data_IF_280161072733
#
_entry.id   IF_280161072733
#
_cell.length_a   1.000
_cell.length_b   1.000
_cell.length_c   1.000
_cell.angle_alpha   90.00
_cell.angle_beta   90.00
_cell.angle_gamma   90.00
#
_symmetry.space_group_name_H-M   'P 1'
#
loop_
_entity.id
_entity.type
_entity.pdbx_description
1 polymer ?
#
# COMPACT_ATOMS: atom_id res chain seq x y z
N UNK A 1 1.83 17.99 9.81
CA UNK A 1 2.78 18.65 8.90
C UNK A 1 2.47 17.61 7.36
N UNK A 2 2.33 18.25 6.13
CA UNK A 2 2.76 17.63 4.95
C UNK A 2 3.76 17.90 3.94
N UNK A 3 4.64 17.10 3.50
CA UNK A 3 4.98 17.67 2.24
C UNK A 3 4.50 18.96 1.29
N UNK A 4 4.76 19.80 0.41
CA UNK A 4 4.52 20.80 -0.25
C UNK A 4 5.34 20.58 -1.66
N UNK A 5 4.67 20.85 -2.87
CA UNK A 5 4.93 21.49 -4.35
C UNK A 5 6.43 22.45 -3.64
N UNK A 6 7.50 22.07 -4.45
CA UNK A 6 8.88 22.72 -4.70
C UNK A 6 8.55 23.68 -5.73
N UNK A 7 8.07 24.91 -5.86
CA UNK A 7 8.15 25.83 -7.10
C UNK A 7 9.67 26.87 -7.42
N UNK A 8 10.02 26.95 -8.49
CA UNK A 8 11.07 28.27 -8.50
C UNK A 8 9.95 29.21 -8.84
N UNK A 9 10.10 30.41 -7.95
CA UNK A 9 10.00 31.27 -8.55
C UNK A 9 11.04 32.45 -8.91
N UNK A 10 11.52 32.90 -9.88
CA UNK A 10 12.65 33.88 -10.62
C UNK A 10 14.07 32.96 -10.22
N UNK A 11 14.00 31.71 -10.42
CA UNK A 11 15.21 30.81 -10.27
C UNK A 11 15.41 30.69 -8.84
N UNK A 12 14.76 30.87 -7.86
CA UNK A 12 14.92 30.52 -6.38
C UNK A 12 13.61 29.58 -5.99
N UNK A 13 13.96 28.49 -5.04
CA UNK A 13 13.03 27.86 -4.20
C UNK A 13 12.16 28.65 -3.45
N UNK A 14 11.40 28.07 -3.36
CA UNK A 14 10.03 28.74 -2.33
C UNK A 14 9.74 28.20 -1.35
N UNK A 15 9.74 28.44 -0.47
CA UNK A 15 8.96 28.15 0.99
C UNK A 15 7.59 27.87 1.17
N UNK A 16 7.08 26.59 2.24
CA UNK A 16 5.36 26.25 1.89
C UNK A 16 4.38 27.31 1.37
N UNK A 17 3.52 26.78 0.83
CA UNK A 17 2.25 27.81 0.59
C UNK A 17 2.07 28.87 1.15
N UNK A 18 2.28 29.86 0.52
CA UNK A 18 1.75 31.17 1.54
C UNK A 18 0.87 32.34 1.11
N UNK A 19 0.65 32.94 1.82
CA UNK A 19 -0.34 34.32 0.96
C UNK A 19 0.68 35.30 1.16
N UNK A 20 0.31 36.33 0.37
CA UNK A 20 0.92 37.39 -0.24
C UNK A 20 1.80 38.29 1.08
N UNK A 21 0.93 38.04 2.46
CA UNK A 21 1.97 38.45 3.42
C UNK A 21 3.05 37.55 4.30
N UNK A 22 2.79 36.56 3.65
CA UNK A 22 3.98 35.55 3.97
C UNK A 22 3.58 34.67 4.86
N UNK A 23 2.42 34.47 4.88
CA UNK A 23 1.70 33.55 6.06
C UNK A 23 1.73 32.15 5.15
N UNK A 24 1.53 31.00 5.73
CA UNK A 24 1.89 29.62 5.52
C UNK A 24 -0.10 29.17 4.80
N UNK A 25 0.02 29.01 3.93
CA UNK A 25 -1.21 28.52 3.68
C UNK A 25 -2.46 27.49 4.35
N UNK A 26 -3.46 27.17 4.77
CA UNK A 26 -3.87 26.14 5.56
C UNK A 26 -3.49 25.17 4.70
N UNK A 27 -3.52 23.84 5.15
CA UNK A 27 -3.48 22.56 4.21
C UNK A 27 -4.51 22.21 3.77
N UNK A 28 -4.68 22.13 2.70
CA UNK A 28 -5.68 21.62 1.69
C UNK A 28 -4.74 20.36 0.75
N UNK A 29 -5.09 19.08 0.86
CA UNK A 29 -4.09 18.10 -0.02
C UNK A 29 -4.78 18.04 -0.97
N UNK A 30 -4.00 17.85 -2.06
CA UNK A 30 -4.48 18.03 -3.61
C UNK A 30 -4.18 19.20 -4.65
N UNK A 31 -3.91 20.48 -3.43
CA UNK A 31 -3.56 21.76 -4.15
C UNK A 31 -1.92 21.54 -4.16
N UNK A 32 -1.01 22.40 -3.47
CA UNK A 32 0.39 22.75 -3.35
C UNK A 32 0.29 22.00 -1.85
N UNK A 33 -0.32 21.36 -1.60
CA UNK A 33 0.02 20.00 -0.72
C UNK A 33 0.34 18.63 -1.02
N UNK A 34 1.29 18.04 -0.77
CA UNK A 34 1.15 16.58 -1.14
C UNK A 34 0.11 15.48 -0.29
N UNK A 35 0.23 15.65 0.69
CA UNK A 35 -0.08 14.50 2.08
C UNK A 35 0.01 13.26 1.63
N UNK A 36 1.42 12.48 1.34
CA UNK A 36 1.55 11.40 0.76
C UNK A 36 1.23 10.43 2.00
N UNK A 37 1.27 11.06 3.52
CA UNK A 37 0.82 10.21 4.93
C UNK A 37 -0.64 9.73 4.37
N UNK A 38 -1.48 11.08 3.77
CA UNK A 38 -3.21 10.25 3.64
C UNK A 38 -3.46 9.22 2.30
N UNK A 39 -2.36 8.97 1.29
CA UNK A 39 -2.37 8.78 -0.24
C UNK A 39 -2.74 7.26 0.87
N UNK A 40 -4.09 6.67 -0.29
CA UNK A 40 -4.88 5.38 0.86
C UNK A 40 -3.34 3.91 0.84
N UNK A 41 -2.70 4.43 0.04
CA UNK A 41 -1.54 3.07 -0.59
C UNK A 41 -0.47 3.18 0.82
N UNK A 42 -0.17 4.65 1.04
CA UNK A 42 0.51 4.81 2.43
C UNK A 42 -0.26 4.70 3.56
N UNK A 43 -1.22 5.03 3.75
CA UNK A 43 -1.75 4.83 4.72
C UNK A 43 -2.19 3.13 5.43
N UNK A 44 -2.53 2.48 4.05
CA UNK A 44 -2.62 0.98 4.30
C UNK A 44 -1.55 0.23 4.64
N UNK A 45 -0.62 0.76 4.04
CA UNK A 45 0.82 0.38 4.56
C UNK A 45 1.80 0.37 5.77
N UNK A 46 0.94 1.88 6.72
CA UNK A 46 1.16 2.02 7.96
C UNK A 46 0.28 1.16 8.84
N UNK A 47 -0.55 1.21 8.41
CA UNK A 47 -1.71 -0.23 9.03
C UNK A 47 -0.82 -1.19 9.00
N UNK A 48 -0.42 -1.62 8.14
CA UNK A 48 -0.14 -3.69 7.61
C UNK A 48 1.09 -3.24 8.55
N UNK A 49 2.01 -2.54 8.57
CA UNK A 49 3.08 -2.38 10.01
C UNK A 49 2.55 -2.35 11.10
N UNK A 50 1.41 -1.86 11.68
CA UNK A 50 0.89 -1.73 12.89
C UNK A 50 0.27 -3.23 13.30
N UNK A 51 -0.47 -3.65 12.16
CA UNK A 51 -1.36 -5.12 12.41
C UNK A 51 -0.38 -6.19 12.62
N UNK A 52 0.87 -5.88 11.94
CA UNK A 52 2.02 -7.20 11.70
C UNK A 52 2.90 -6.88 12.89
N UNK A 53 2.79 -5.72 13.87
CA UNK A 53 3.83 -5.51 14.88
C UNK A 53 3.86 -6.37 15.62
N UNK A 54 4.96 -7.27 16.21
CA UNK A 54 5.26 -8.11 16.92
C UNK A 54 5.16 -9.54 16.33
N UNK A 55 5.07 -9.38 15.03
CA UNK A 55 5.23 -10.93 13.92
C UNK A 55 7.11 -10.92 14.23
N UNK A 56 7.14 -12.22 14.55
CA UNK A 56 8.85 -12.38 15.13
C UNK A 56 9.72 -12.49 14.06
N UNK A 57 8.96 -13.05 12.65
CA UNK A 57 10.07 -13.24 12.25
C UNK A 57 9.32 -12.78 10.48
N UNK A 58 9.78 -12.45 9.47
CA UNK A 58 9.45 -12.32 7.89
C UNK A 58 10.06 -14.57 7.59
N UNK A 59 8.46 -14.54 7.23
CA UNK A 59 8.28 -15.81 6.55
C UNK A 59 7.59 -16.19 5.29
N UNK A 60 7.46 -17.61 4.68
CA UNK A 60 7.42 -17.61 3.10
C UNK A 60 7.55 -16.56 2.12
N UNK A 61 9.19 -16.51 2.22
CA UNK A 61 10.01 -15.59 1.45
C UNK A 61 9.94 -16.30 0.08
N UNK A 62 9.22 -15.56 -1.22
CA UNK A 62 9.58 -15.49 -2.31
C UNK A 62 9.96 -14.77 -3.58
N UNK A 63 10.48 -15.26 -4.17
CA UNK A 63 11.07 -14.33 -5.24
C UNK A 63 11.31 -15.13 -6.97
N UNK A 64 11.25 -14.12 -7.94
CA UNK A 64 11.66 -14.83 -9.02
C UNK A 64 12.70 -15.00 -9.73
N UNK A 65 13.84 -14.20 -9.00
CA UNK A 65 15.04 -14.15 -9.02
C UNK A 65 15.35 -12.77 -9.41
N UNK A 66 14.39 -12.06 -9.83
CA UNK A 66 14.69 -10.88 -10.23
C UNK A 66 13.62 -9.96 -9.15
N UNK A 67 12.67 -8.99 -10.29
CA UNK A 67 11.88 -7.76 -9.56
C UNK A 67 10.67 -7.83 -8.83
N UNK A 68 10.52 -9.48 -8.99
CA UNK A 68 8.65 -10.00 -8.01
C UNK A 68 9.38 -11.00 -6.53
N UNK A 69 9.11 -9.81 -6.12
CA UNK A 69 9.09 -10.44 -4.39
C UNK A 69 7.38 -11.06 -3.44
N UNK A 70 7.64 -11.62 -2.76
CA UNK A 70 6.16 -11.54 -1.48
C UNK A 70 7.13 -11.93 -0.71
N UNK A 71 6.35 -12.13 0.82
CA UNK A 71 6.80 -12.50 2.18
C UNK A 71 5.44 -12.23 3.01
N UNK A 72 5.58 -13.33 4.04
CA UNK A 72 4.58 -12.69 4.85
C UNK A 72 5.73 -11.77 6.43
N UNK A 73 4.67 -11.51 7.37
CA UNK A 73 5.07 -11.47 8.87
C UNK A 73 4.30 -12.30 9.46
N UNK A 74 4.89 -13.32 9.81
CA UNK A 74 4.32 -14.59 10.77
C UNK A 74 2.80 -14.89 10.01
N UNK A 75 1.95 -15.10 10.81
CA UNK A 75 0.74 -15.13 10.21
C UNK A 75 -0.44 -14.00 10.43
N UNK A 76 0.29 -12.95 10.51
CA UNK A 76 -0.55 -11.88 10.43
C UNK A 76 -0.78 -10.69 9.58
N UNK A 77 0.33 -10.58 8.62
CA UNK A 77 0.03 -9.87 7.20
C UNK A 77 0.86 -10.63 5.93
N UNK A 78 0.67 -10.15 4.71
CA UNK A 78 1.29 -11.02 3.26
C UNK A 78 1.20 -10.01 2.43
N UNK A 79 2.14 -9.72 1.77
CA UNK A 79 2.71 -8.69 0.72
C UNK A 79 3.23 -9.05 -0.21
N UNK A 80 2.85 -8.75 -1.26
CA UNK A 80 3.13 -9.20 -3.08
C UNK A 80 3.50 -7.80 -3.54
N UNK A 81 5.06 -7.92 -4.47
CA UNK A 81 5.34 -6.32 -5.40
C UNK A 81 5.77 -6.87 -6.40
N UNK A 82 5.49 -6.60 -7.19
CA UNK A 82 5.81 -6.73 -8.63
C UNK A 82 6.33 -5.40 -9.10
N UNK A 83 7.37 -5.34 -9.84
CA UNK A 83 8.69 -4.03 -9.87
C UNK A 83 8.64 -4.54 -10.97
N UNK A 84 8.19 -5.62 -11.69
CA UNK A 84 8.55 -5.47 -13.44
C UNK A 84 7.42 -4.94 -14.20
N UNK A 85 7.42 -5.21 -15.82
CA UNK A 85 6.83 -4.73 -16.40
C UNK A 85 6.10 -5.90 -17.04
N UNK A 86 5.95 -6.94 -16.33
CA UNK A 86 4.95 -8.04 -16.71
C UNK A 86 4.23 -8.69 -15.75
N UNK A 87 2.99 -8.85 -15.80
CA UNK A 87 2.09 -9.33 -15.03
C UNK A 87 2.67 -10.33 -13.83
N UNK A 88 2.61 -10.63 -12.68
CA UNK A 88 2.87 -11.76 -11.51
C UNK A 88 1.32 -12.39 -11.62
N UNK A 89 1.66 -13.93 -12.01
CA UNK A 89 0.35 -14.36 -11.68
C UNK A 89 1.02 -15.92 -10.62
N UNK A 90 0.54 -15.88 -9.40
CA UNK A 90 1.55 -17.18 -8.64
C UNK A 90 0.46 -17.55 -7.61
N UNK A 91 0.46 -18.76 -6.99
CA UNK A 91 -0.29 -19.43 -6.04
C UNK A 91 0.95 -19.43 -4.80
N UNK A 92 0.69 -18.55 -3.94
CA UNK A 92 1.87 -18.20 -3.07
C UNK A 92 1.28 -18.92 -1.33
N UNK A 93 2.16 -19.06 -0.64
CA UNK A 93 2.12 -19.76 0.51
C UNK A 93 2.04 -17.97 1.56
N UNK A 94 0.88 -17.68 2.42
CA UNK A 94 0.15 -16.63 3.16
C UNK A 94 0.67 -16.36 4.69
N UNK A 95 0.79 -17.83 5.10
CA UNK A 95 0.61 -17.96 6.04
C UNK A 95 -0.21 -17.80 7.13
N UNK A 96 -1.51 -16.98 6.30
CA UNK A 96 -2.73 -16.66 6.93
C UNK A 96 -3.48 -17.60 7.26
N UNK A 97 -4.70 -17.36 7.95
CA UNK A 97 -5.90 -18.29 7.91
C UNK A 97 -6.55 -18.41 6.63
N UNK A 98 -7.18 -19.48 6.60
CA UNK A 98 -8.24 -19.59 5.36
C UNK A 98 -9.49 -18.67 5.26
N UNK A 99 -9.46 -17.94 4.70
CA UNK A 99 -10.67 -16.64 4.05
C UNK A 99 -10.35 -15.89 3.26
N UNK A 100 -11.27 -14.56 3.18
CA UNK A 100 -11.41 -13.79 2.20
C UNK A 100 -10.66 -12.72 2.82
N UNK A 101 -9.96 -11.62 2.06
CA UNK A 101 -8.98 -10.60 2.48
C UNK A 101 -8.79 -9.34 1.21
N UNK A 102 -8.82 -8.29 1.60
CA UNK A 102 -9.12 -7.49 1.56
C UNK A 102 -7.84 -6.34 0.99
N UNK A 103 -7.08 -6.46 -0.44
CA UNK A 103 -6.29 -5.66 -0.82
C UNK A 103 -6.33 -4.08 -0.10
N UNK A 104 -5.56 -3.81 1.31
CA UNK A 104 -5.11 -2.27 1.42
C UNK A 104 -4.78 -1.72 0.55
N UNK A 105 -4.47 -1.99 -0.56
CA UNK A 105 -3.55 -1.00 -1.38
C UNK A 105 -4.17 -0.81 -2.50
N UNK A 106 -5.38 -1.14 -2.54
CA UNK A 106 -6.54 -0.95 -3.69
C UNK A 106 -7.06 0.81 -3.76
N UNK A 107 -6.93 1.30 -4.60
CA UNK A 107 -7.54 2.93 -4.71
C UNK A 107 -8.92 2.94 -4.47
N UNK A 108 -9.56 3.47 -3.75
CA UNK A 108 -11.56 3.28 -3.65
C UNK A 108 -11.55 4.26 -4.86
N UNK A 109 -12.40 3.25 -5.75
CA UNK A 109 -13.29 4.49 -6.89
C UNK A 109 -14.41 5.05 -6.26
N UNK A 110 -14.50 5.32 -6.95
CA UNK A 110 -15.36 7.15 -6.69
C UNK A 110 -16.59 6.68 -6.20
N UNK A 111 -17.14 5.16 -6.79
CA UNK A 111 -18.49 4.56 -7.23
C UNK A 111 -18.40 2.88 -6.27
N UNK A 112 -17.91 3.17 -5.50
CA UNK A 112 -18.05 1.59 -4.64
C UNK A 112 -17.93 2.18 -3.25
N UNK A 113 -19.01 1.61 -2.79
CA UNK A 113 -19.44 2.53 -0.75
C UNK A 113 -19.08 1.00 -0.42
N UNK A 114 -18.74 -0.49 -1.46
CA UNK A 114 -17.88 -1.46 -0.49
C UNK A 114 -16.44 -1.22 0.10
N UNK A 115 -16.52 -1.55 0.87
CA UNK A 115 -15.06 -1.79 1.99
C UNK A 115 -14.07 -2.21 1.10
N UNK A 116 -14.17 -3.31 0.05
CA UNK A 116 -13.11 -3.92 -0.65
C UNK A 116 -13.23 -4.16 -1.73
N UNK A 117 -12.83 -3.30 -2.74
CA UNK A 117 -12.82 -3.40 -4.13
C UNK A 117 -12.21 -4.64 -4.64
N UNK A 118 -10.79 -4.97 -3.96
CA UNK A 118 -10.12 -6.25 -4.78
C UNK A 118 -9.85 -7.28 -3.33
N UNK A 119 -10.31 -8.42 -3.22
CA UNK A 119 -10.16 -9.33 -2.40
C UNK A 119 -9.29 -10.90 -3.35
N UNK A 120 -8.61 -11.58 -1.99
CA UNK A 120 -8.13 -12.26 -1.80
C UNK A 120 -8.30 -13.18 -1.38
N UNK A 121 -8.50 -14.30 -1.53
CA UNK A 121 -8.82 -15.49 -0.81
C UNK A 121 -7.65 -16.49 -0.90
N UNK A 122 -7.83 -16.99 0.79
CA UNK A 122 -6.59 -18.07 1.70
C UNK A 122 -7.63 -19.53 1.46
N UNK A 123 -6.79 -20.61 0.96
CA UNK A 123 -7.08 -21.13 0.58
C UNK A 123 -7.45 -22.36 2.20
N UNK A 124 -8.15 -23.60 2.28
CA UNK A 124 -7.42 -24.72 3.47
C UNK A 124 -5.99 -24.73 3.77
N UNK A 125 -5.13 -24.68 2.84
CA UNK A 125 -3.98 -25.13 2.94
C UNK A 125 -2.93 -23.30 3.26
N UNK A 126 -3.81 -22.52 3.36
CA UNK A 126 -2.74 -21.54 3.86
C UNK A 126 -2.54 -20.56 2.38
N UNK A 127 -2.68 -20.91 0.99
CA UNK A 127 -2.15 -20.58 -0.21
C UNK A 127 -3.51 -19.38 -0.24
N UNK A 128 -2.73 -18.23 -1.08
CA UNK A 128 -3.68 -17.80 -2.29
C UNK A 128 -3.18 -17.31 -3.84
N UNK A 129 -3.90 -17.69 -4.69
CA UNK A 129 -3.40 -16.89 -6.19
C UNK A 129 -3.60 -15.36 -5.90
N UNK A 130 -2.17 -14.86 -6.52
CA UNK A 130 -2.01 -13.29 -6.90
C UNK A 130 -1.79 -12.89 -8.38
N UNK A 131 -2.85 -11.93 -8.79
CA UNK A 131 -2.47 -11.36 -10.06
C UNK A 131 -2.01 -9.80 -9.40
N UNK A 132 -0.91 -9.39 -9.38
CA UNK A 132 -0.49 -8.43 -9.87
C UNK A 132 0.25 -7.65 -11.03
N UNK A 133 -0.62 -6.73 -11.09
CA UNK A 133 -0.57 -6.09 -12.58
C UNK A 133 1.04 -5.60 -12.47
N UNK A 134 1.78 -5.32 -13.95
CA UNK A 134 3.18 -4.43 -13.53
C UNK A 134 3.29 -2.91 -12.90
N UNK A 135 4.27 -2.88 -11.84
CA UNK A 135 4.67 -2.06 -11.15
C UNK A 135 3.59 -1.27 -10.09
N UNK A 136 2.67 -2.73 -9.46
CA UNK A 136 2.04 -2.75 -8.73
C UNK A 136 2.47 -4.08 -7.51
N UNK A 137 0.90 -3.60 -6.20
CA UNK A 137 1.50 -4.34 -5.01
C UNK A 137 0.25 -4.64 -4.43
N UNK A 138 0.09 -6.32 -3.80
CA UNK A 138 -0.89 -6.65 -2.70
C UNK A 138 -0.89 -6.52 -1.41
N UNK A 139 -1.44 -5.96 -0.86
CA UNK A 139 -0.93 -6.50 0.57
C UNK A 139 -2.38 -6.80 1.34
N UNK A 140 -2.16 -7.70 2.22
CA UNK A 140 -3.84 -8.22 3.18
C UNK A 140 -3.35 -8.39 4.93
N UNK A 141 -4.03 -8.19 5.41
CA UNK A 141 -3.39 -8.60 6.87
C UNK A 141 -5.00 -9.02 7.60
N UNK A 142 -4.53 -9.72 8.95
CA UNK A 142 -5.95 -10.15 9.72
C UNK A 142 -6.81 -9.32 9.99
N UNK A 143 -6.43 -7.80 9.81
CA UNK A 143 -7.75 -7.15 10.27
C UNK A 143 -8.91 -6.31 8.94
N UNK A 144 -8.06 -6.87 7.56
CA UNK A 144 -8.38 -7.03 6.41
C UNK A 144 -9.30 -8.03 6.19
N UNK A 145 -9.56 -9.14 7.23
CA UNK A 145 -10.75 -10.03 6.89
C UNK A 145 -11.84 -9.76 6.77
N UNK A 146 -12.22 -10.03 5.77
CA UNK A 146 -14.42 -10.06 5.37
C UNK A 146 -14.77 -11.69 6.43
#
# INVERSE_FOLDING_TARGET
MSSYDWPQELGNWVGPPADAQGQTLSIRCGDSWQCEHRWPEIAGMVKFRNVTQGAPTIDYWWDNGNSQIAFARGNRGFLVINHEDNPLSQTLMTGLLPGRYCNILATPSENSASDCEQSITVDTLGKAHFEVAPKQAIAIHIEARL
#
